data_IF_968824877852
#
_entry.id   IF_968824877852
#
_cell.length_a   1.000
_cell.length_b   1.000
_cell.length_c   1.000
_cell.angle_alpha   90.00
_cell.angle_beta   90.00
_cell.angle_gamma   90.00
#
_symmetry.space_group_name_H-M   'P 1'
#
loop_
_entity.id
_entity.type
_entity.pdbx_description
1 polymer ?
#
# COMPACT_ATOMS: atom_id res chain seq x y z
N UNK A 1 17.78 15.89 0.35
CA UNK A 1 16.57 15.52 1.48
C UNK A 1 16.73 14.32 2.16
N UNK A 2 16.11 13.99 2.97
CA UNK A 2 16.49 12.76 3.99
C UNK A 2 15.21 11.91 3.26
N UNK A 3 15.46 10.70 3.10
CA UNK A 3 14.10 10.03 2.65
C UNK A 3 13.09 9.89 3.53
N UNK A 4 12.01 9.73 2.97
CA UNK A 4 10.59 10.12 4.38
C UNK A 4 10.74 8.70 5.07
N UNK A 5 10.36 8.88 6.28
CA UNK A 5 10.08 7.78 6.76
C UNK A 5 8.38 7.51 7.21
N UNK A 6 7.72 6.38 6.95
CA UNK A 6 6.40 6.20 6.85
C UNK A 6 6.00 5.62 7.92
N UNK A 7 4.64 5.82 8.05
CA UNK A 7 4.03 5.55 9.44
C UNK A 7 3.09 4.46 8.71
N UNK A 8 3.36 3.25 9.38
CA UNK A 8 2.24 2.06 8.22
C UNK A 8 1.08 1.50 9.32
N UNK A 9 -0.10 1.46 8.36
CA UNK A 9 -0.78 0.56 8.94
C UNK A 9 -1.00 -0.74 8.46
N UNK A 10 -1.25 -1.89 9.15
CA UNK A 10 -1.71 -2.97 8.66
C UNK A 10 -2.61 -3.75 8.76
N UNK A 11 -3.49 -4.77 7.94
CA UNK A 11 -4.73 -5.27 8.20
C UNK A 11 -4.61 -6.65 6.85
N UNK A 12 -5.14 -7.61 8.12
CA UNK A 12 -5.45 -8.67 7.42
C UNK A 12 -6.74 -9.80 7.92
N UNK A 13 -7.24 -10.59 6.53
CA UNK A 13 -7.81 -10.87 7.28
C UNK A 13 -7.62 -12.58 7.65
N UNK A 14 -8.76 -13.41 7.83
CA UNK A 14 -7.72 -14.89 8.60
C UNK A 14 -6.79 -15.32 7.67
N UNK A 15 -7.27 -15.02 6.25
CA UNK A 15 -6.11 -15.92 5.16
C UNK A 15 -5.19 -14.84 4.80
N UNK A 16 -4.68 -14.02 5.39
CA UNK A 16 -3.22 -13.11 5.05
C UNK A 16 -2.43 -12.51 6.68
N UNK A 17 -3.55 -13.26 7.79
CA UNK A 17 -2.94 -12.68 8.97
C UNK A 17 -1.49 -13.21 9.13
N UNK A 18 -0.94 -14.67 8.15
CA UNK A 18 0.60 -15.15 8.64
C UNK A 18 1.33 -14.08 7.82
N UNK A 19 0.69 -13.69 6.41
CA UNK A 19 1.60 -13.01 5.63
C UNK A 19 2.05 -11.60 6.34
N UNK A 20 0.84 -11.00 6.79
CA UNK A 20 0.78 -9.69 7.32
C UNK A 20 2.16 -9.79 8.65
N UNK A 21 2.21 -10.70 9.64
CA UNK A 21 2.63 -10.80 10.59
C UNK A 21 4.34 -10.69 10.48
N UNK A 22 4.62 -11.72 9.40
CA UNK A 22 6.14 -11.47 8.79
C UNK A 22 6.64 -10.28 8.13
N UNK A 23 6.07 -9.80 7.33
CA UNK A 23 5.90 -8.42 6.82
C UNK A 23 6.24 -7.04 8.02
N UNK A 24 5.21 -7.77 8.96
CA UNK A 24 4.96 -6.17 9.70
C UNK A 24 6.48 -6.27 10.77
N UNK A 25 6.70 -7.78 10.88
CA UNK A 25 8.39 -7.65 11.14
C UNK A 25 9.41 -7.12 10.72
N UNK A 26 9.19 -7.39 9.79
CA UNK A 26 10.58 -6.37 8.61
C UNK A 26 10.10 -5.10 9.03
N UNK A 27 8.94 -4.57 8.72
CA UNK A 27 8.73 -3.35 8.61
C UNK A 27 9.07 -2.55 10.12
N UNK A 28 9.01 -3.11 10.81
CA UNK A 28 9.43 -2.77 12.55
C UNK A 28 11.01 -2.42 12.26
N UNK A 29 11.86 -3.39 11.86
CA UNK A 29 13.24 -3.31 11.61
C UNK A 29 13.56 -2.34 10.48
N UNK A 30 12.82 -1.69 9.58
CA UNK A 30 13.69 -1.02 7.98
C UNK A 30 13.89 0.38 8.83
N UNK A 31 14.98 0.57 8.51
CA UNK A 31 14.82 2.66 9.36
C UNK A 31 14.14 3.52 8.17
N UNK A 32 13.76 2.97 6.89
CA UNK A 32 12.45 3.97 5.98
C UNK A 32 10.86 3.94 7.26
N UNK A 33 10.51 3.24 7.98
CA UNK A 33 9.39 2.83 8.88
C UNK A 33 9.53 3.79 10.27
N UNK A 34 8.57 4.60 10.32
CA UNK A 34 8.48 5.24 11.81
C UNK A 34 7.87 4.45 13.06
N UNK A 35 6.56 4.09 12.04
CA UNK A 35 5.98 3.01 13.31
C UNK A 35 5.16 1.95 11.88
N UNK A 36 4.31 1.23 13.11
CA UNK A 36 3.47 0.04 12.51
C UNK A 36 2.37 0.22 13.45
N UNK A 37 1.17 0.23 12.36
CA UNK A 37 0.04 -0.01 13.57
C UNK A 37 -1.06 -1.14 12.87
N UNK A 38 -1.60 -1.91 13.50
CA UNK A 38 -2.15 -2.85 13.08
C UNK A 38 -4.03 -1.80 13.10
N UNK A 39 -4.51 -1.73 11.55
CA UNK A 39 -5.65 -1.16 11.21
C UNK A 39 -6.58 -0.45 12.41
N UNK A 40 -6.27 0.06 12.92
CA UNK A 40 -8.11 1.08 13.92
C UNK A 40 -7.82 2.37 13.31
N UNK A 41 -8.85 2.89 13.14
CA UNK A 41 -8.85 3.86 11.94
C UNK A 41 -8.83 5.21 12.27
N UNK A 42 -7.81 5.45 13.19
CA UNK A 42 -7.42 7.12 13.24
C UNK A 42 -6.94 8.00 12.66
N UNK A 43 -6.64 7.73 11.15
CA UNK A 43 -6.06 8.76 10.06
C UNK A 43 -4.65 8.75 10.03
N UNK A 44 -3.51 8.20 10.68
CA UNK A 44 -2.79 8.62 11.20
C UNK A 44 -1.38 7.94 10.39
N UNK A 45 -1.63 7.26 9.28
CA UNK A 45 -0.91 6.37 8.74
C UNK A 45 -0.66 6.90 7.37
N UNK A 46 0.57 6.85 7.13
CA UNK A 46 0.98 7.92 5.63
C UNK A 46 0.69 6.47 4.23
N UNK A 47 0.60 5.51 4.61
CA UNK A 47 0.39 4.36 3.68
C UNK A 47 -0.35 3.17 4.58
N UNK A 48 -0.76 2.28 3.79
CA UNK A 48 -1.32 0.72 4.35
C UNK A 48 -0.88 -0.77 3.49
N UNK A 49 -0.55 -1.00 3.98
CA UNK A 49 0.01 -2.85 3.28
C UNK A 49 -1.27 -3.48 4.13
N UNK A 50 -2.58 -4.04 2.82
CA UNK A 50 -3.92 -4.88 3.33
C UNK A 50 -3.76 -6.28 2.79
N UNK A 51 -3.25 -7.36 3.03
CA UNK A 51 -3.66 -8.62 2.67
C UNK A 51 -5.04 -9.97 2.82
N UNK A 52 -5.06 -10.23 2.15
CA UNK A 52 -6.15 -11.11 2.20
C UNK A 52 -6.31 -12.75 1.19
N UNK A 53 -6.67 -13.35 1.01
CA UNK A 53 -6.67 -14.41 0.06
C UNK A 53 -6.21 -13.99 -1.46
N UNK A 54 -6.58 -13.42 -1.74
CA UNK A 54 -6.38 -12.61 -3.29
C UNK A 54 -5.44 -11.32 -3.15
N UNK A 55 -5.96 -10.42 -2.12
CA UNK A 55 -5.59 -8.70 -2.09
C UNK A 55 -6.60 -7.93 -2.97
N UNK A 56 -8.08 -8.96 -3.70
CA UNK A 56 -8.69 -8.04 -4.13
C UNK A 56 -9.97 -7.44 -3.60
N UNK A 57 -10.56 -8.20 -2.60
CA UNK A 57 -11.10 -7.26 -2.36
C UNK A 57 -11.36 -6.60 -0.78
N UNK A 58 -10.00 -6.38 -0.56
CA UNK A 58 -9.65 -5.34 0.44
C UNK A 58 -9.18 -4.37 -0.23
N UNK A 59 -8.75 -4.50 -1.51
CA UNK A 59 -8.55 -2.94 -2.19
C UNK A 59 -9.96 -2.64 -2.60
N UNK A 60 -10.92 -3.45 -3.30
CA UNK A 60 -12.43 -2.86 -3.41
C UNK A 60 -12.62 -2.18 -2.49
N UNK A 61 -13.02 -2.68 -1.17
CA UNK A 61 -13.34 -1.96 0.22
C UNK A 61 -12.10 -0.58 0.52
N UNK A 62 -11.14 -0.50 0.13
CA UNK A 62 -10.03 0.31 0.86
C UNK A 62 -10.68 2.34 -0.53
N UNK A 63 -10.78 1.23 -1.68
CA UNK A 63 -11.44 2.41 -2.73
C UNK A 63 -12.37 2.83 -2.76
N UNK A 64 -12.92 2.45 -1.55
CA UNK A 64 -14.51 3.39 -1.00
C UNK A 64 -14.04 4.13 -0.07
N UNK A 65 -13.39 4.92 0.66
CA UNK A 65 -12.58 5.31 1.23
C UNK A 65 -12.09 6.58 0.35
N UNK A 66 -12.90 7.92 0.35
CA UNK A 66 -12.11 9.20 0.17
C UNK A 66 -10.80 9.24 -0.05
N UNK A 67 -10.40 9.94 -1.05
CA UNK A 67 -8.97 10.13 -1.20
C UNK A 67 -7.92 8.76 -1.39
N UNK A 68 -8.39 7.44 -1.11
CA UNK A 68 -7.71 6.54 -0.70
C UNK A 68 -7.42 5.60 -2.10
N UNK A 69 -6.14 5.59 -2.23
CA UNK A 69 -6.27 4.70 -3.51
C UNK A 69 -5.62 3.17 -3.34
N UNK A 70 -5.94 2.39 -3.74
CA UNK A 70 -5.88 0.84 -3.23
C UNK A 70 -5.75 -0.03 -3.99
N UNK A 71 -4.61 -0.41 -4.60
CA UNK A 71 -3.97 -1.58 -5.58
C UNK A 71 -3.72 -2.80 -5.03
N UNK A 72 -4.06 -3.66 -5.97
CA UNK A 72 -3.93 -5.10 -6.08
C UNK A 72 -2.20 -5.28 -6.82
N UNK A 73 -1.04 -5.88 -6.49
CA UNK A 73 0.02 -5.67 -6.82
C UNK A 73 0.65 -7.27 -6.52
N UNK A 74 1.33 -8.09 -7.56
CA UNK A 74 1.49 -9.06 -7.31
C UNK A 74 3.55 -9.59 -8.08
N UNK A 75 3.95 -8.37 -8.69
CA UNK A 75 4.98 -8.02 -9.23
C UNK A 75 6.11 -6.40 -9.34
N UNK A 76 6.66 -6.53 -9.19
CA UNK A 76 7.83 -5.60 -9.02
C UNK A 76 7.30 -4.26 -9.87
N UNK A 77 6.81 -4.47 -11.44
CA UNK A 77 6.68 -3.19 -12.04
C UNK A 77 5.31 -2.96 -11.66
N UNK A 78 4.14 -3.49 -11.25
CA UNK A 78 3.04 -3.41 -10.63
C UNK A 78 3.21 -2.37 -9.43
N UNK A 79 4.39 -2.97 -8.49
CA UNK A 79 4.44 -2.25 -7.59
C UNK A 79 5.13 -0.85 -7.23
N UNK A 80 5.79 -0.61 -8.64
CA UNK A 80 6.74 0.31 -8.94
C UNK A 80 5.43 1.63 -8.95
N UNK A 81 4.89 1.12 -10.28
CA UNK A 81 3.45 1.94 -11.11
C UNK A 81 2.54 2.11 -9.95
N UNK A 82 2.66 1.45 -8.89
CA UNK A 82 1.07 1.55 -7.73
C UNK A 82 1.56 3.37 -7.32
N UNK A 83 2.93 3.43 -6.95
CA UNK A 83 3.73 4.56 -6.30
C UNK A 83 3.94 5.92 -7.33
N UNK A 84 4.96 5.35 -8.42
CA UNK A 84 5.43 6.75 -9.45
C UNK A 84 4.34 6.80 -10.32
N UNK A 85 2.95 6.70 -10.24
CA UNK A 85 2.04 6.40 -11.44
C UNK A 85 1.00 7.19 -11.02
N UNK A 86 0.21 6.37 -9.66
CA UNK A 86 -1.14 6.04 -9.12
C UNK A 86 -1.07 6.94 -7.94
N UNK A 87 0.11 7.48 -7.30
CA UNK A 87 0.29 7.83 -5.76
C UNK A 87 -0.79 6.78 -5.33
N UNK A 88 -0.67 5.51 -5.07
CA UNK A 88 -1.54 4.38 -4.47
C UNK A 88 -0.99 4.55 -2.69
N UNK A 89 -1.37 4.58 -2.32
CA UNK A 89 -1.23 4.96 -0.49
C UNK A 89 -1.55 3.34 0.06
N UNK A 90 -1.97 2.39 -0.80
CA UNK A 90 -2.36 1.33 -0.21
C UNK A 90 -2.11 0.33 -1.26
N UNK A 91 -0.86 -0.28 -0.43
CA UNK A 91 -0.46 -2.14 -1.23
C UNK A 91 -1.47 -2.84 -0.66
N UNK A 92 -2.01 -3.95 -1.72
CA UNK A 92 -3.05 -5.44 -1.41
C UNK A 92 -2.27 -6.04 -2.19
N UNK A 93 -2.21 -7.76 -0.92
CA UNK A 93 -2.06 -8.51 -1.99
C UNK A 93 -2.58 -9.80 -1.33
N UNK A 94 -2.38 -11.01 -1.89
CA UNK A 94 -2.93 -12.08 -1.87
C UNK A 94 -2.04 -13.39 -1.74
N UNK A 95 -2.47 -13.95 -0.46
CA UNK A 95 -1.60 -15.02 0.07
C UNK A 95 -1.28 -16.21 -0.37
N UNK A 96 -2.46 -16.33 -0.93
CA UNK A 96 -3.06 -17.28 -1.69
C UNK A 96 -2.53 -17.70 -3.32
N UNK A 97 -2.09 -16.34 -3.88
CA UNK A 97 -1.97 -15.95 -4.94
C UNK A 97 -0.33 -15.88 -5.14
N UNK A 98 0.12 -15.31 -4.65
CA UNK A 98 1.98 -15.17 -4.21
C UNK A 98 2.72 -15.93 -3.00
N UNK A 99 3.98 -16.37 -3.50
CA UNK A 99 4.47 -16.86 -1.82
C UNK A 99 4.85 -15.83 -1.09
N UNK A 100 5.08 -15.98 0.05
CA UNK A 100 5.93 -14.84 1.10
C UNK A 100 6.77 -14.59 0.81
N UNK A 101 7.95 -15.32 0.27
CA UNK A 101 9.16 -14.36 -0.16
C UNK A 101 9.27 -13.36 -0.75
N UNK A 102 8.20 -13.76 -2.29
CA UNK A 102 7.82 -12.66 -3.03
C UNK A 102 7.39 -11.21 -2.73
N UNK A 103 6.45 -11.52 -1.37
CA UNK A 103 5.68 -10.48 -0.77
C UNK A 103 6.39 -9.71 -0.54
N UNK A 104 7.17 -10.09 0.76
CA UNK A 104 8.12 -9.58 1.25
C UNK A 104 8.58 -8.82 0.94
N UNK A 105 9.77 -9.41 -0.46
CA UNK A 105 10.06 -8.38 -1.33
C UNK A 105 9.65 -7.22 -2.04
N UNK A 106 8.47 -7.63 -2.49
CA UNK A 106 7.85 -6.52 -3.08
C UNK A 106 7.14 -5.59 -2.43
N UNK A 107 6.69 -5.56 -0.79
CA UNK A 107 6.68 -4.64 0.15
C UNK A 107 8.07 -3.81 0.86
N UNK A 108 9.12 -4.07 0.89
CA UNK A 108 10.35 -3.93 0.94
C UNK A 108 10.79 -2.78 -0.43
N UNK A 109 10.09 -3.20 -1.67
CA UNK A 109 10.67 -2.16 -2.80
C UNK A 109 9.48 -0.94 -2.36
N UNK A 110 8.67 -1.46 -2.25
CA UNK A 110 7.42 -0.18 -2.28
C UNK A 110 7.72 1.02 -0.79
N UNK A 111 8.58 0.18 -0.31
CA UNK A 111 8.49 1.47 0.79
C UNK A 111 9.76 2.57 0.05
N UNK A 112 10.73 2.16 -0.69
CA UNK A 112 11.36 3.26 -1.47
C UNK A 112 11.17 4.02 -2.42
N UNK A 113 10.15 3.82 -3.16
CA UNK A 113 9.45 4.87 -4.25
C UNK A 113 8.40 5.72 -3.67
N UNK A 114 8.92 6.50 -4.51
CA UNK A 114 7.99 8.65 -3.82
C UNK A 114 7.57 8.92 -4.97
N UNK A 115 6.09 9.24 -5.24
CA UNK A 115 5.29 9.48 -6.07
C UNK A 115 6.02 11.26 -6.12
N UNK A 116 6.12 11.74 -7.55
CA UNK A 116 6.39 13.31 -7.70
C UNK A 116 5.23 13.78 -8.35
N UNK A 117 5.04 14.99 -7.33
CA UNK A 117 3.66 15.82 -7.58
C UNK A 117 3.85 16.56 -9.08
N UNK A 118 5.33 16.57 -9.67
CA UNK A 118 5.66 17.66 -10.63
C UNK A 118 5.22 16.91 -11.97
N UNK A 119 5.26 15.34 -11.82
CA UNK A 119 5.19 14.28 -12.76
C UNK A 119 4.16 14.42 -13.64
N UNK A 120 4.35 13.76 -15.10
CA UNK A 120 2.68 14.06 -16.04
C UNK A 120 2.41 13.08 -15.42
N UNK A 121 2.07 11.86 -14.65
CA UNK A 121 1.28 10.85 -13.94
C UNK A 121 0.78 11.65 -12.82
N UNK A 122 0.55 12.87 -12.24
CA UNK A 122 0.16 14.16 -11.11
C UNK A 122 -1.31 14.43 -11.96
N UNK A 123 -1.37 14.41 -13.10
CA UNK A 123 -2.28 15.34 -13.63
C UNK A 123 -3.54 14.12 -13.95
N UNK A 124 -3.23 12.82 -14.16
CA UNK A 124 -3.86 11.44 -14.08
C UNK A 124 -4.60 11.69 -12.70
N UNK A 125 -3.49 11.40 -11.94
CA UNK A 125 -4.39 11.32 -10.53
C UNK A 125 -5.10 12.22 -9.74
N UNK A 126 -5.12 13.65 -10.66
CA UNK A 126 -5.98 14.58 -10.15
C UNK A 126 -7.23 14.13 -10.76
N UNK A 127 -7.54 13.97 -12.31
CA UNK A 127 -8.55 13.22 -12.68
C UNK A 127 -9.56 12.22 -11.27
N UNK A 128 -8.93 11.49 -11.17
CA UNK A 128 -8.97 10.60 -10.28
C UNK A 128 -9.65 11.48 -8.88
N UNK A 129 -9.23 11.87 -8.60
CA UNK A 129 -9.34 13.27 -7.35
C UNK A 129 -10.92 13.89 -7.41
N UNK A 130 -10.78 14.64 -8.81
CA UNK A 130 -11.64 15.30 -9.42
C UNK A 130 -13.09 14.12 -9.16
N UNK A 131 -13.09 13.37 -9.94
CA UNK A 131 -14.31 12.31 -10.12
C UNK A 131 -14.98 11.78 -8.55
N UNK A 132 -13.99 11.74 -7.73
CA UNK A 132 -14.29 11.06 -5.83
C UNK A 132 -14.88 12.77 -5.51
N UNK A 133 -14.55 13.92 -5.84
CA UNK A 133 -15.53 15.14 -5.51
C UNK A 133 -17.13 15.21 -6.10
N UNK A 134 -17.16 14.65 -7.06
CA UNK A 134 -18.47 14.50 -7.58
C UNK A 134 -19.63 13.19 -6.86
N UNK A 135 -19.00 12.59 -5.77
CA UNK A 135 -19.60 11.32 -5.57
C UNK A 135 -19.95 11.70 -4.19
#
# INVERSE_FOLDING_TARGET
MAAPKWRIAMAADDAGVGYKNKIKADFENDPRVESVTDLVADGKADRALLICGTGLGVAITANKIKGVRAVTAHDSFSVERAVLSNNAQVLCMGERVIGLELARRLAKEWLGYVFDTSSASAAKVEVINELEKKL
#
